data_IF_697455789984
#
_entry.id   IF_697455789984
#
_cell.length_a   1.000
_cell.length_b   1.000
_cell.length_c   1.000
_cell.angle_alpha   90.00
_cell.angle_beta   90.00
_cell.angle_gamma   90.00
#
_symmetry.space_group_name_H-M   'P 1'
#
loop_
_entity.id
_entity.type
_entity.pdbx_description
1 polymer ?
#
# COMPACT_ATOMS: atom_id res chain seq x y z
N UNK A 1 -37.78 -0.75 -4.26
CA UNK A 1 -36.92 -1.49 -5.67
C UNK A 1 -35.93 -0.52 -5.27
N UNK A 2 -34.36 -1.79 -5.25
CA UNK A 2 -33.43 -1.38 -5.26
C UNK A 2 -32.95 -0.79 -6.57
N UNK A 3 -32.02 0.24 -6.98
CA UNK A 3 -31.66 0.52 -8.15
C UNK A 3 -30.42 -0.63 -8.66
N UNK A 4 -30.40 -0.84 -9.98
CA UNK A 4 -29.00 -2.14 -10.26
C UNK A 4 -28.01 -0.74 -9.65
N UNK A 5 -26.66 -1.45 -9.55
CA UNK A 5 -25.54 -0.75 -9.66
C UNK A 5 -24.98 -0.69 -10.98
N UNK A 6 -24.75 0.55 -10.79
CA UNK A 6 -24.24 0.85 -12.14
C UNK A 6 -22.55 0.84 -12.52
N UNK A 7 -22.15 -0.59 -12.80
CA UNK A 7 -21.04 -0.95 -12.46
C UNK A 7 -19.82 -0.14 -13.93
N UNK A 8 -20.96 0.63 -14.42
CA UNK A 8 -20.45 1.15 -16.10
C UNK A 8 -19.58 2.08 -15.74
N UNK A 9 -20.10 2.97 -14.50
CA UNK A 9 -19.71 4.36 -14.22
C UNK A 9 -18.50 3.82 -13.76
N UNK A 10 -17.99 3.26 -12.48
CA UNK A 10 -17.35 3.00 -11.63
C UNK A 10 -16.03 2.11 -12.95
N UNK A 11 -16.52 1.18 -13.49
CA UNK A 11 -14.97 0.88 -14.61
C UNK A 11 -14.77 2.13 -15.17
N UNK A 12 -15.51 2.71 -15.62
CA UNK A 12 -14.63 4.04 -16.35
C UNK A 12 -13.54 5.14 -15.52
N UNK A 13 -13.77 4.85 -14.33
CA UNK A 13 -13.00 5.50 -13.67
C UNK A 13 -12.14 4.73 -13.18
N UNK A 14 -11.96 3.76 -13.48
CA UNK A 14 -10.92 2.41 -13.28
C UNK A 14 -10.12 2.51 -14.23
N UNK A 15 -10.53 2.30 -15.32
CA UNK A 15 -9.95 2.50 -16.86
C UNK A 15 -9.46 3.58 -16.82
N UNK A 16 -9.50 4.73 -16.33
CA UNK A 16 -8.91 5.92 -16.35
C UNK A 16 -7.73 6.44 -15.67
N UNK A 17 -7.88 5.30 -14.05
CA UNK A 17 -6.73 5.16 -13.27
C UNK A 17 -5.57 4.40 -13.74
N UNK A 18 -6.05 3.42 -14.80
CA UNK A 18 -5.01 2.74 -15.60
C UNK A 18 -3.86 3.13 -16.55
N UNK A 19 -4.64 4.21 -17.21
CA UNK A 19 -4.05 5.44 -18.32
C UNK A 19 -2.85 6.15 -17.45
N UNK A 20 -3.03 6.56 -16.03
CA UNK A 20 -2.01 7.64 -15.68
C UNK A 20 -0.73 6.92 -14.91
N UNK A 21 0.13 7.34 -15.90
CA UNK A 21 1.80 7.04 -15.78
C UNK A 21 1.72 6.13 -13.80
N UNK A 22 2.80 6.03 -14.05
CA UNK A 22 3.62 5.22 -12.52
C UNK A 22 4.85 5.27 -12.44
N UNK A 23 5.73 5.79 -11.87
CA UNK A 23 6.78 4.98 -11.69
C UNK A 23 7.60 4.36 -10.41
N UNK A 24 8.14 3.40 -10.92
CA UNK A 24 8.16 2.72 -10.12
C UNK A 24 9.86 2.31 -9.67
N UNK A 25 10.36 1.81 -8.90
CA UNK A 25 11.54 1.23 -8.39
C UNK A 25 12.53 2.23 -8.07
N UNK A 26 12.50 3.51 -8.04
CA UNK A 26 13.28 4.41 -7.71
C UNK A 26 13.26 5.23 -6.69
N UNK A 27 14.04 5.02 -5.79
CA UNK A 27 14.39 6.15 -4.62
C UNK A 27 13.68 7.76 -4.59
N UNK A 28 12.88 8.02 -3.82
CA UNK A 28 12.07 9.51 -4.08
C UNK A 28 11.56 9.74 -2.73
N UNK A 29 11.26 11.50 -2.74
CA UNK A 29 11.01 11.83 -1.32
C UNK A 29 9.75 11.52 -1.38
N UNK A 30 9.45 11.26 -0.01
CA UNK A 30 7.95 10.43 0.57
C UNK A 30 6.39 11.36 -0.06
N UNK A 31 6.86 12.82 -0.15
CA UNK A 31 5.57 13.88 -0.53
C UNK A 31 5.44 13.27 -2.02
N UNK A 32 6.40 13.32 -3.14
CA UNK A 32 6.60 13.18 -4.59
C UNK A 32 5.83 11.56 -4.82
N UNK A 33 6.34 10.59 -4.25
CA UNK A 33 5.42 9.33 -4.21
C UNK A 33 4.15 8.83 -4.22
N UNK A 34 3.76 10.06 -2.84
CA UNK A 34 2.36 9.68 -1.84
C UNK A 34 1.39 10.62 -3.08
N UNK A 35 1.53 11.59 -3.64
CA UNK A 35 1.11 12.28 -4.09
C UNK A 35 0.58 11.92 -5.85
N UNK A 36 1.64 11.57 -6.35
CA UNK A 36 1.87 11.40 -8.03
C UNK A 36 1.36 9.71 -7.86
N UNK A 37 1.87 9.24 -7.16
CA UNK A 37 1.52 7.67 -7.38
C UNK A 37 0.31 6.69 -6.01
N UNK A 38 -0.01 7.44 -5.31
CA UNK A 38 -1.19 7.05 -4.50
C UNK A 38 -2.36 8.38 -4.25
N UNK A 39 -2.16 9.52 -4.62
CA UNK A 39 -3.36 10.36 -4.52
C UNK A 39 -3.59 10.70 -5.66
N UNK A 40 -3.10 10.78 -6.93
CA UNK A 40 -3.74 10.75 -7.93
C UNK A 40 -4.91 9.30 -8.44
N UNK A 41 -4.44 8.28 -8.69
CA UNK A 41 -4.67 7.18 -8.17
C UNK A 41 -6.13 7.23 -7.66
N UNK A 42 -6.06 7.44 -6.60
CA UNK A 42 -7.30 7.79 -6.01
C UNK A 42 -8.58 8.68 -6.25
N UNK A 43 -8.11 9.86 -6.48
CA UNK A 43 -8.44 10.78 -6.73
C UNK A 43 -9.23 10.51 -8.32
N UNK A 44 -8.75 9.58 -9.45
CA UNK A 44 -8.85 9.73 -10.61
C UNK A 44 -10.35 8.48 -10.40
N UNK A 45 -10.48 7.17 -9.45
CA UNK A 45 -11.29 6.53 -8.63
C UNK A 45 -12.53 6.58 -8.65
N UNK A 46 -12.34 8.23 -7.92
CA UNK A 46 -13.48 9.01 -7.30
C UNK A 46 -14.14 10.19 -7.50
N UNK A 47 -13.58 10.19 -9.12
CA UNK A 47 -13.86 11.39 -9.63
C UNK A 47 -15.35 11.54 -10.23
N UNK A 48 -15.93 12.53 -9.18
CA UNK A 48 -16.96 13.05 -9.25
C UNK A 48 -18.01 12.76 -8.47
N UNK A 49 -17.66 11.92 -7.83
CA UNK A 49 -17.95 11.10 -6.59
C UNK A 49 -18.43 12.21 -5.23
N UNK A 50 -19.51 12.52 -4.27
CA UNK A 50 -18.76 12.50 -3.31
C UNK A 50 -18.63 11.62 -1.95
N UNK A 51 -17.87 12.82 -1.58
CA UNK A 51 -16.63 11.88 -0.68
C UNK A 51 -17.31 11.81 1.12
N UNK A 52 -17.78 10.52 1.00
CA UNK A 52 -18.48 10.21 2.25
C UNK A 52 -17.46 9.56 3.49
N UNK A 53 -16.69 10.37 3.99
CA UNK A 53 -15.55 9.78 5.06
C UNK A 53 -15.96 10.52 6.52
N UNK A 54 -16.68 11.59 6.56
CA UNK A 54 -16.68 12.14 8.05
C UNK A 54 -18.06 11.71 8.57
N UNK A 55 -18.11 10.98 9.97
CA UNK A 55 -18.99 10.38 10.40
C UNK A 55 -20.49 11.16 10.46
N UNK A 56 -19.98 12.55 10.83
CA UNK A 56 -21.27 13.45 11.05
C UNK A 56 -22.23 13.81 9.40
N UNK A 57 -21.42 12.87 8.06
CA UNK A 57 -22.22 13.05 7.24
C UNK A 57 -23.39 11.63 6.48
N UNK A 58 -23.06 11.12 8.22
CA UNK A 58 -24.37 9.86 7.86
C UNK A 58 -25.60 10.77 9.01
N UNK A 59 -25.62 11.81 9.46
CA UNK A 59 -26.18 12.27 10.20
C UNK A 59 -27.71 12.70 9.71
N UNK A 60 -28.00 12.59 8.97
CA UNK A 60 -29.32 13.36 7.92
C UNK A 60 -30.30 12.76 8.74
N UNK A 61 -30.64 11.76 9.74
CA UNK A 61 -31.90 11.66 10.18
C UNK A 61 -31.55 11.30 11.63
N UNK A 62 -30.61 12.71 12.63
CA UNK A 62 -30.70 12.92 13.50
C UNK A 62 -31.40 13.66 14.61
N UNK A 63 -32.13 13.83 15.18
CA UNK A 63 -32.84 14.12 16.01
C UNK A 63 -32.68 15.75 16.43
N UNK A 64 -31.39 16.11 16.54
CA UNK A 64 -30.53 17.19 16.91
C UNK A 64 -30.18 17.54 15.41
N UNK A 65 -29.66 19.15 15.45
CA UNK A 65 -29.29 20.06 14.46
C UNK A 65 -28.18 19.27 13.81
N UNK A 66 -27.52 18.47 14.55
CA UNK A 66 -26.59 17.56 13.50
C UNK A 66 -27.34 17.18 12.35
N UNK A 67 -28.08 17.04 12.21
CA UNK A 67 -29.19 16.55 10.64
C UNK A 67 -28.38 17.46 9.70
N UNK A 68 -27.81 18.94 9.67
CA UNK A 68 -27.89 19.14 8.82
C UNK A 68 -25.96 19.15 8.70
N UNK A 69 -25.47 18.18 8.70
CA UNK A 69 -24.12 17.76 8.79
C UNK A 69 -24.54 16.52 7.64
N UNK A 70 -25.55 16.10 7.33
CA UNK A 70 -26.07 14.75 6.90
C UNK A 70 -25.77 14.89 5.39
N UNK A 71 -25.26 14.31 4.36
CA UNK A 71 -25.12 14.29 3.21
C UNK A 71 -26.07 13.79 2.13
N UNK A 72 -26.62 14.36 0.98
CA UNK A 72 -27.82 14.39 -0.03
C UNK A 72 -27.32 13.14 -0.39
N UNK A 73 -27.36 11.98 0.22
CA UNK A 73 -27.16 10.45 -0.23
C UNK A 73 -27.92 10.20 -2.00
N UNK A 74 -28.35 11.29 -2.31
CA UNK A 74 -29.47 11.09 -3.70
C UNK A 74 -27.89 11.34 -4.71
N UNK A 75 -26.55 12.22 -4.46
CA UNK A 75 -25.73 12.36 -5.38
C UNK A 75 -24.69 11.03 -5.11
N UNK A 76 -24.57 10.80 -6.52
CA UNK A 76 -23.22 9.75 -6.55
C UNK A 76 -22.51 10.00 -5.39
N UNK A 77 -21.78 8.97 -4.52
CA UNK A 77 -21.23 8.72 -3.15
C UNK A 77 -19.82 7.50 -3.17
N UNK A 78 -18.79 8.34 -2.44
CA UNK A 78 -17.92 6.98 -2.62
C UNK A 78 -17.83 7.23 -0.64
N UNK A 79 -17.96 6.05 -0.46
CA UNK A 79 -17.56 5.83 1.25
C UNK A 79 -15.74 5.09 1.05
N UNK A 80 -14.93 5.85 1.89
CA UNK A 80 -13.34 5.81 1.96
C UNK A 80 -13.10 5.19 3.28
N UNK A 81 -12.42 4.09 3.03
CA UNK A 81 -11.99 3.66 4.23
C UNK A 81 -10.55 3.43 4.03
N UNK A 82 -9.60 3.48 4.66
CA UNK A 82 -7.98 3.66 4.82
C UNK A 82 -7.38 2.71 5.52
N UNK A 83 -6.58 1.69 5.20
CA UNK A 83 -5.59 0.87 5.86
C UNK A 83 -4.04 0.76 5.01
N UNK A 84 -3.46 0.98 6.38
CA UNK A 84 -1.81 0.85 5.87
C UNK A 84 -0.88 -0.26 6.85
N UNK A 85 -0.58 -0.58 6.10
CA UNK A 85 0.77 -2.08 7.16
C UNK A 85 2.18 -0.69 7.31
N UNK A 86 2.92 -1.13 8.40
CA UNK A 86 4.41 -0.33 8.85
C UNK A 86 4.92 -1.45 9.63
N UNK A 87 6.31 -1.73 9.12
CA UNK A 87 7.02 -2.77 10.20
C UNK A 87 6.65 -1.63 11.75
N UNK A 88 6.41 -2.29 12.86
CA UNK A 88 6.70 -2.33 14.07
C UNK A 88 8.41 -1.67 14.17
N UNK A 89 9.06 -1.73 13.72
CA UNK A 89 10.51 -1.29 14.03
C UNK A 89 10.17 0.12 14.35
N UNK A 90 10.86 0.51 15.62
CA UNK A 90 11.26 2.50 15.57
C UNK A 90 11.64 3.60 15.05
N UNK A 91 12.00 2.56 13.99
CA UNK A 91 12.90 3.85 12.86
C UNK A 91 12.08 3.87 12.01
N UNK A 92 11.13 3.36 11.35
CA UNK A 92 10.24 3.33 10.32
C UNK A 92 8.87 3.64 11.56
N UNK A 93 9.21 4.06 12.25
CA UNK A 93 7.64 5.40 12.73
C UNK A 93 7.84 6.60 12.66
N UNK A 94 9.35 7.08 12.06
CA UNK A 94 9.18 8.67 11.66
C UNK A 94 8.48 8.87 10.88
N UNK A 95 9.32 9.64 9.85
CA UNK A 95 8.89 10.61 8.91
C UNK A 95 8.19 11.02 7.88
N UNK A 96 8.40 9.69 7.08
CA UNK A 96 7.58 8.72 5.73
C UNK A 96 6.44 8.54 6.50
N UNK A 97 6.48 8.05 7.69
CA UNK A 97 4.61 7.42 8.01
C UNK A 97 3.76 8.98 8.86
N UNK A 98 4.38 9.89 9.22
CA UNK A 98 3.72 11.57 9.49
C UNK A 98 3.28 11.94 7.86
N UNK A 99 4.46 11.95 7.05
CA UNK A 99 4.32 12.61 5.95
C UNK A 99 2.75 11.58 5.64
N UNK A 100 2.68 10.38 5.52
CA UNK A 100 1.58 9.41 4.92
C UNK A 100 0.36 9.78 5.34
N UNK A 101 0.21 10.45 7.17
CA UNK A 101 -0.80 10.55 7.62
C UNK A 101 -1.25 12.11 6.85
N UNK A 102 -0.51 13.13 6.78
CA UNK A 102 -0.57 14.50 6.26
C UNK A 102 -1.17 14.56 4.69
N UNK A 103 -0.57 13.82 4.03
CA UNK A 103 -0.78 13.81 2.25
C UNK A 103 -1.87 12.47 2.53
N UNK A 104 -1.93 11.31 2.44
CA UNK A 104 -2.55 10.34 2.10
C UNK A 104 -3.69 10.36 2.98
N UNK A 105 -3.60 9.83 4.10
CA UNK A 105 -4.65 9.98 5.47
C UNK A 105 -5.77 10.64 5.72
N UNK A 106 -5.44 11.87 5.75
CA UNK A 106 -5.99 13.54 5.23
C UNK A 106 -6.92 13.64 4.71
N UNK A 107 -7.13 12.76 3.61
CA UNK A 107 -7.55 13.09 2.37
C UNK A 107 -9.02 11.72 2.33
N UNK A 108 -8.43 10.11 2.48
CA UNK A 108 -8.90 9.41 2.41
C UNK A 108 -9.37 8.69 3.49
N UNK A 109 -8.98 8.87 4.92
CA UNK A 109 -9.43 7.61 5.87
C UNK A 109 -10.59 8.62 6.37
N UNK A 110 -11.13 7.90 7.30
CA UNK A 110 -12.48 8.36 7.80
C UNK A 110 -12.35 9.17 9.18
N UNK A 111 -12.92 10.31 9.40
CA UNK A 111 -12.84 11.26 10.53
C UNK A 111 -14.49 11.09 11.17
N UNK A 112 -13.92 10.80 12.57
CA UNK A 112 -14.95 10.55 14.09
C UNK A 112 -15.85 11.43 13.65
N UNK A 113 -17.06 11.57 14.51
CA UNK A 113 -17.65 12.17 14.96
C UNK A 113 -17.17 13.29 15.64
N UNK A 114 -16.33 13.19 16.03
CA UNK A 114 -15.44 14.60 16.56
C UNK A 114 -14.31 14.94 16.05
N UNK A 115 -14.17 14.59 15.31
CA UNK A 115 -12.76 15.03 14.22
C UNK A 115 -11.34 14.16 13.76
N UNK A 116 -11.60 13.19 14.96
CA UNK A 116 -10.77 12.57 15.21
C UNK A 116 -10.32 11.24 13.46
N UNK A 117 -8.81 11.49 13.13
CA UNK A 117 -8.27 10.69 12.14
C UNK A 117 -8.48 8.93 12.43
N UNK A 118 -9.27 8.62 11.79
CA UNK A 118 -9.66 6.66 12.09
C UNK A 118 -9.02 6.31 11.19
N UNK A 119 -7.85 6.08 11.14
CA UNK A 119 -6.81 5.49 10.40
C UNK A 119 -6.40 4.05 10.77
N UNK A 120 -6.46 2.90 9.90
CA UNK A 120 -6.18 1.66 10.14
C UNK A 120 -4.77 1.11 10.47
N UNK A 121 -4.12 0.88 10.84
CA UNK A 121 -2.33 0.74 11.13
C UNK A 121 -2.16 -0.46 11.64
N UNK A 122 -1.69 -1.25 11.10
CA UNK A 122 -0.88 -2.29 11.22
C UNK A 122 0.54 -2.58 11.54
N UNK A 123 1.15 -3.27 12.42
CA UNK A 123 2.25 -3.60 12.41
C UNK A 123 2.76 -4.58 12.16
N UNK A 124 3.19 -5.38 11.44
CA UNK A 124 3.55 -6.69 10.95
C UNK A 124 5.20 -6.15 11.21
N UNK A 125 6.26 -7.46 11.46
CA UNK A 125 7.52 -7.50 11.98
C UNK A 125 8.22 -7.80 10.41
N UNK A 126 8.60 -7.08 9.84
CA UNK A 126 8.70 -6.78 8.37
C UNK A 126 8.15 -5.99 7.60
N UNK A 127 7.19 -5.18 8.17
CA UNK A 127 6.27 -4.73 7.44
C UNK A 127 5.57 -5.53 6.54
N UNK A 128 4.81 -5.27 5.26
CA UNK A 128 3.99 -5.62 4.31
C UNK A 128 2.54 -5.84 5.17
N UNK A 129 2.60 -7.72 4.74
CA UNK A 129 0.99 -8.22 5.73
C UNK A 129 1.56 -9.04 6.20
N UNK A 130 0.75 -9.24 7.99
CA UNK A 130 0.98 -10.66 8.34
C UNK A 130 0.36 -11.78 7.23
N UNK A 131 -1.11 -11.70 6.98
CA UNK A 131 -1.95 -12.15 5.90
C UNK A 131 -2.67 -11.17 5.19
N UNK A 132 -2.70 -11.85 4.07
CA UNK A 132 -3.67 -10.45 3.33
C UNK A 132 -4.72 -11.11 3.29
N UNK A 133 -5.67 -12.06 4.04
CA UNK A 133 -6.82 -12.38 4.07
C UNK A 133 -7.32 -11.84 5.38
N UNK A 134 -6.22 -11.76 6.40
CA UNK A 134 -6.98 -10.71 8.09
C UNK A 134 -6.28 -9.55 7.55
N UNK A 135 -6.28 -8.90 6.80
CA UNK A 135 -5.82 -7.41 6.15
C UNK A 135 -6.86 -7.20 5.78
N UNK A 136 -7.75 -7.39 4.31
CA UNK A 136 -8.79 -7.79 3.65
C UNK A 136 -10.23 -7.75 4.60
N UNK A 137 -9.92 -9.11 5.45
CA UNK A 137 -11.03 -9.09 6.08
C UNK A 137 -11.68 -7.75 7.10
N UNK A 138 -10.80 -7.64 7.84
CA UNK A 138 -10.81 -6.67 8.98
C UNK A 138 -11.08 -5.43 8.52
N UNK A 139 -10.36 -4.70 7.13
CA UNK A 139 -10.35 -3.25 6.46
C UNK A 139 -11.84 -3.03 6.15
N UNK A 140 -12.59 -4.05 5.30
CA UNK A 140 -13.73 -4.34 4.27
C UNK A 140 -14.71 -4.13 5.59
N UNK A 141 -14.56 -5.15 6.69
CA UNK A 141 -15.76 -4.86 7.87
C UNK A 141 -15.60 -3.25 8.53
N UNK A 142 -14.77 -3.03 8.91
CA UNK A 142 -14.69 -1.82 9.00
C UNK A 142 -15.07 -0.70 8.25
N UNK A 143 -15.43 -0.46 6.90
CA UNK A 143 -16.32 0.00 6.17
C UNK A 143 -17.41 0.63 6.51
N UNK A 144 -18.08 0.21 6.60
CA UNK A 144 -19.72 0.71 7.15
C UNK A 144 -20.47 -0.48 8.13
N UNK A 145 -21.24 -0.61 8.98
CA UNK A 145 -22.25 -1.11 9.14
C UNK A 145 -23.37 -1.29 7.53
N UNK A 146 -23.96 -2.84 8.05
CA UNK A 146 -24.74 -2.44 6.94
C UNK A 146 -25.63 -1.80 6.62
N UNK A 147 -26.46 -1.33 7.76
CA UNK A 147 -27.58 -0.47 7.72
C UNK A 147 -26.99 1.07 6.85
N UNK A 148 -25.74 1.30 7.24
CA UNK A 148 -25.47 2.81 6.66
C UNK A 148 -24.89 2.14 5.02
N UNK A 149 -24.23 1.01 4.49
CA UNK A 149 -24.37 0.40 2.91
C UNK A 149 -25.35 0.65 2.46
N UNK A 150 -26.98 -0.08 3.30
CA UNK A 150 -28.19 0.16 2.76
C UNK A 150 -28.71 1.46 1.84
N UNK A 151 -28.09 1.89 2.45
CA UNK A 151 -28.70 3.56 2.80
C UNK A 151 -27.93 4.42 1.87
N UNK A 152 -26.81 4.42 1.46
CA UNK A 152 -26.14 4.75 0.21
C UNK A 152 -26.38 3.82 -0.72
N UNK A 153 -26.54 2.46 -0.97
CA UNK A 153 -26.61 1.82 -1.87
C UNK A 153 -27.86 2.12 -2.85
N UNK A 154 -29.17 2.48 -1.79
CA UNK A 154 -30.43 2.72 -2.18
C UNK A 154 -30.66 3.96 -2.72
N UNK A 155 -30.04 5.20 -2.19
CA UNK A 155 -29.59 6.21 -2.39
C UNK A 155 -29.16 6.75 -4.11
N UNK A 156 -28.09 5.96 -4.38
CA UNK A 156 -27.68 6.16 -5.91
C UNK A 156 -27.11 5.02 -6.68
N UNK A 157 -27.17 4.54 -7.82
CA UNK A 157 -26.90 3.23 -8.43
C UNK A 157 -25.44 3.55 -8.84
N UNK A 158 -24.71 4.85 -8.72
CA UNK A 158 -23.60 5.20 -8.97
C UNK A 158 -22.52 4.97 -7.96
N UNK A 159 -23.08 4.90 -6.42
CA UNK A 159 -22.44 5.08 -4.97
C UNK A 159 -21.56 3.19 -4.73
N UNK A 160 -20.34 3.59 -4.37
CA UNK A 160 -19.94 2.87 -4.10
C UNK A 160 -18.74 2.71 -3.21
N UNK A 161 -18.32 1.43 -2.32
CA UNK A 161 -17.22 1.54 -1.25
C UNK A 161 -16.11 1.81 -2.02
N UNK A 162 -15.22 2.46 -1.48
CA UNK A 162 -13.61 2.06 -1.62
C UNK A 162 -12.52 1.97 -0.67
N UNK A 163 -12.34 0.35 -0.82
CA UNK A 163 -11.52 -0.13 0.23
C UNK A 163 -9.85 0.24 -0.26
N UNK A 164 -9.28 1.11 0.30
CA UNK A 164 -8.03 1.31 0.26
C UNK A 164 -6.73 0.81 1.32
N UNK A 165 -5.89 0.42 0.60
CA UNK A 165 -4.72 -0.27 1.65
C UNK A 165 -3.38 -0.42 0.82
N UNK A 166 -2.45 0.40 1.96
CA UNK A 166 -0.92 0.77 1.41
C UNK A 166 0.12 -0.37 2.36
N UNK A 167 0.60 -1.35 1.42
CA UNK A 167 1.37 -2.18 2.37
C UNK A 167 2.98 -1.48 1.76
N UNK A 168 3.25 -1.04 3.04
CA UNK A 168 4.92 -0.62 3.60
C UNK A 168 5.50 -1.70 4.37
N UNK A 169 6.68 -1.98 3.72
CA UNK A 169 7.93 -2.51 4.31
C UNK A 169 8.90 -1.13 4.41
N UNK A 170 10.18 -1.70 4.87
CA UNK A 170 11.68 -0.46 5.04
C UNK A 170 12.33 -1.72 4.93
N UNK A 171 13.72 -0.75 4.76
CA UNK A 171 14.86 -0.79 4.67
C UNK A 171 16.11 0.45 5.06
N UNK A 172 16.73 -0.05 6.16
CA UNK A 172 17.61 0.91 6.71
C UNK A 172 18.87 1.29 5.80
N UNK A 173 19.41 2.43 5.49
CA UNK A 173 20.12 2.92 4.67
C UNK A 173 21.29 4.02 5.50
N UNK A 174 22.53 3.55 5.87
CA UNK A 174 24.01 4.15 6.28
C UNK A 174 24.83 4.01 5.14
N UNK A 175 25.50 5.52 5.93
CA UNK A 175 26.73 5.48 5.28
C UNK A 175 28.33 4.96 5.77
N UNK A 176 28.92 4.05 5.30
CA UNK A 176 29.98 3.35 5.58
C UNK A 176 31.29 3.39 5.32
N UNK A 177 32.12 4.13 5.14
CA UNK A 177 33.41 4.00 4.90
C UNK A 177 33.42 4.88 3.18
N UNK A 178 32.28 5.56 3.03
CA UNK A 178 32.03 6.69 2.18
C UNK A 178 30.97 5.68 1.07
N UNK A 179 30.55 4.39 1.33
CA UNK A 179 29.78 3.93 0.91
C UNK A 179 28.48 3.59 1.14
N UNK A 180 27.54 3.57 0.18
CA UNK A 180 25.75 3.03 1.13
C UNK A 180 26.22 1.53 1.41
N UNK A 181 25.03 1.71 2.49
CA UNK A 181 24.84 0.11 2.59
C UNK A 181 23.48 -0.11 2.96
N UNK A 182 22.40 -1.25 2.76
CA UNK A 182 21.10 -1.31 2.75
C UNK A 182 20.93 -2.15 4.20
N UNK A 183 20.39 -2.45 4.39
CA UNK A 183 19.92 -3.64 5.58
C UNK A 183 20.31 -3.05 6.81
N UNK A 184 21.10 -1.72 6.98
CA UNK A 184 21.73 -1.26 8.10
C UNK A 184 20.74 -0.25 8.72
N UNK A 185 20.98 0.80 9.81
CA UNK A 185 20.91 2.13 10.19
C UNK A 185 20.99 2.48 11.27
N UNK A 186 21.25 3.65 11.77
CA UNK A 186 20.72 4.05 13.28
C UNK A 186 20.10 4.96 13.36
N UNK A 187 19.13 4.74 14.75
CA UNK A 187 18.04 5.68 14.69
C UNK A 187 18.95 7.20 15.21
N UNK A 188 19.91 7.57 15.44
CA UNK A 188 20.19 8.71 15.93
C UNK A 188 21.84 8.84 15.87
N UNK A 189 22.65 10.14 15.53
CA UNK A 189 23.82 10.09 15.48
C UNK A 189 24.38 9.30 17.07
N UNK A 190 23.74 9.46 17.81
CA UNK A 190 24.19 8.84 19.34
C UNK A 190 24.18 6.94 19.36
N UNK A 191 23.14 6.67 18.68
CA UNK A 191 23.40 5.28 18.48
C UNK A 191 23.93 4.57 17.78
N UNK A 192 24.65 2.94 17.64
CA UNK A 192 25.14 2.25 17.09
C UNK A 192 24.23 1.58 15.92
N UNK A 193 24.62 1.66 14.86
CA UNK A 193 24.23 1.05 13.53
C UNK A 193 23.87 -0.78 13.68
N UNK A 194 22.80 -0.59 13.27
CA UNK A 194 21.87 -2.20 13.65
C UNK A 194 21.26 -2.20 12.38
N UNK A 195 20.92 -3.87 12.70
CA UNK A 195 20.22 -4.05 11.11
C UNK A 195 18.88 -3.18 11.10
N UNK A 196 17.88 -3.20 9.97
CA UNK A 196 16.57 -2.45 9.68
C UNK A 196 16.31 -2.80 7.82
N UNK A 197 15.36 -3.52 7.69
CA UNK A 197 14.62 -4.35 8.55
C UNK A 197 15.19 -5.55 9.88
N UNK A 198 15.20 -5.26 10.79
CA UNK A 198 15.59 -6.84 11.79
C UNK A 198 15.37 -7.50 11.62
N UNK A 199 13.82 -7.79 11.20
CA UNK A 199 13.05 -9.05 10.69
C UNK A 199 13.69 -10.09 9.10
N UNK A 200 13.87 -8.93 8.19
CA UNK A 200 14.17 -9.23 6.75
C UNK A 200 15.61 -10.03 7.17
N UNK A 201 16.61 -8.91 7.73
CA UNK A 201 17.97 -9.31 7.45
C UNK A 201 18.25 -10.44 8.37
N UNK A 202 17.09 -10.76 9.86
CA UNK A 202 17.65 -11.85 10.67
C UNK A 202 16.80 -13.33 9.93
N UNK A 203 15.93 -13.19 9.00
CA UNK A 203 15.40 -14.57 8.62
C UNK A 203 16.70 -14.41 7.27
N UNK A 204 17.00 -13.82 6.33
CA UNK A 204 18.14 -14.18 5.52
C UNK A 204 19.31 -14.58 6.05
N UNK A 205 20.38 -14.26 7.19
CA UNK A 205 21.09 -14.43 7.61
C UNK A 205 21.10 -15.00 8.76
N UNK A 206 20.36 -15.52 9.50
CA UNK A 206 20.40 -16.10 10.82
C UNK A 206 19.17 -17.21 10.85
N UNK A 207 18.26 -18.05 10.06
CA UNK A 207 16.81 -18.18 10.36
C UNK A 207 17.08 -19.33 11.23
N UNK A 208 15.77 -18.64 12.02
CA UNK A 208 15.66 -20.06 13.24
C UNK A 208 14.08 -20.27 13.12
N UNK A 209 14.06 -21.88 12.46
CA UNK A 209 12.79 -22.36 12.57
C UNK A 209 11.49 -21.96 13.10
N UNK A 210 11.61 -21.97 14.53
CA UNK A 210 11.02 -21.77 15.96
C UNK A 210 10.17 -20.32 15.53
N UNK A 211 11.02 -19.16 14.97
CA UNK A 211 10.67 -17.75 14.98
C UNK A 211 9.58 -17.66 13.96
N UNK A 212 8.40 -17.36 14.43
CA UNK A 212 7.77 -17.10 13.88
C UNK A 212 7.65 -16.11 12.52
N UNK A 213 8.41 -15.27 13.27
CA UNK A 213 8.45 -13.98 11.85
C UNK A 213 9.37 -14.70 10.75
N UNK A 214 9.96 -15.35 11.10
CA UNK A 214 11.45 -15.63 9.99
C UNK A 214 10.60 -16.62 9.49
N UNK A 215 9.59 -17.76 9.87
CA UNK A 215 8.72 -18.38 8.59
C UNK A 215 7.90 -17.92 7.51
N UNK A 216 7.52 -16.77 8.23
CA UNK A 216 6.69 -15.83 7.86
C UNK A 216 7.30 -15.02 6.36
N UNK A 217 8.23 -13.96 6.83
CA UNK A 217 8.94 -14.00 6.11
C UNK A 217 9.57 -15.03 4.82
N UNK A 218 10.05 -16.04 5.44
CA UNK A 218 10.46 -16.83 4.17
C UNK A 218 9.36 -16.86 3.67
N UNK A 219 8.30 -17.17 4.12
CA UNK A 219 6.86 -17.46 2.52
C UNK A 219 6.14 -16.42 1.99
N UNK A 220 6.70 -15.32 2.73
CA UNK A 220 6.35 -13.96 1.89
C UNK A 220 6.84 -13.95 0.16
N UNK A 221 8.60 -14.07 0.89
CA UNK A 221 9.67 -14.57 -0.08
C UNK A 221 9.30 -15.22 -1.34
N UNK A 222 8.56 -16.58 -0.62
CA UNK A 222 8.87 -18.17 -1.58
C UNK A 222 10.39 -18.95 -1.37
N UNK A 223 10.05 -19.76 -1.14
CA UNK A 223 11.25 -20.75 -1.18
C UNK A 223 12.69 -20.75 -1.68
N UNK A 224 12.68 -20.39 -3.10
CA UNK A 224 13.44 -20.26 -4.35
C UNK A 224 13.71 -18.70 -3.93
N UNK A 225 13.50 -17.55 -4.03
CA UNK A 225 14.12 -16.24 -3.69
C UNK A 225 14.42 -16.58 -1.89
N UNK A 226 13.86 -16.79 -1.15
CA UNK A 226 14.44 -17.20 0.32
C UNK A 226 16.26 -17.67 0.07
N UNK A 227 16.40 -19.19 -0.66
CA UNK A 227 16.87 -19.90 -0.64
C UNK A 227 18.54 -18.74 -1.46
N UNK A 228 18.27 -17.93 -2.64
CA UNK A 228 18.90 -17.02 -2.99
C UNK A 228 19.31 -16.06 -2.92
N UNK A 229 18.59 -15.10 -1.96
CA UNK A 229 19.00 -14.12 -1.10
C UNK A 229 19.76 -14.43 0.31
N UNK A 230 19.34 -15.34 0.59
CA UNK A 230 20.38 -15.89 1.58
C UNK A 230 21.81 -16.57 1.58
N UNK A 231 22.31 -16.51 0.20
CA UNK A 231 23.61 -17.33 -0.39
C UNK A 231 23.87 -16.75 -1.39
N UNK A 232 23.30 -15.41 -1.61
CA UNK A 232 23.85 -14.50 -2.85
C UNK A 232 23.51 -12.86 -2.36
N UNK A 233 24.45 -12.16 -2.55
CA UNK A 233 24.42 -10.80 -2.81
C UNK A 233 23.85 -10.20 -4.32
N UNK A 234 23.08 -9.40 -4.17
CA UNK A 234 22.75 -8.41 -5.32
C UNK A 234 22.91 -6.95 -5.44
N UNK A 235 23.44 -7.08 -6.32
CA UNK A 235 24.69 -5.75 -6.52
C UNK A 235 24.24 -4.89 -6.99
N UNK A 236 24.21 -3.38 -7.09
CA UNK A 236 24.61 -2.20 -7.97
C UNK A 236 25.33 -2.57 -9.20
N UNK A 237 25.76 -1.60 -10.30
CA UNK A 237 26.36 -1.71 -11.00
C UNK A 237 27.79 -1.27 -9.92
N UNK A 238 27.53 -0.45 -9.57
CA UNK A 238 28.70 0.00 -8.64
C UNK A 238 29.37 -1.09 -7.38
N UNK A 239 28.57 -1.61 -7.48
CA UNK A 239 29.27 -2.95 -6.48
C UNK A 239 28.33 -2.49 -5.03
N UNK A 240 27.37 -1.80 -5.06
CA UNK A 240 27.01 -1.73 -3.77
C UNK A 240 25.29 -3.15 -3.23
N UNK A 241 25.36 -3.66 -2.15
CA UNK A 241 24.73 -4.61 -1.45
C UNK A 241 23.78 -4.25 -1.49
N UNK A 242 22.67 -4.40 -2.11
CA UNK A 242 20.80 -4.18 -2.02
C UNK A 242 20.39 -5.29 -1.93
N UNK A 243 20.72 -6.61 -1.24
CA UNK A 243 19.70 -7.61 -1.30
C UNK A 243 19.07 -7.64 0.02
N UNK A 244 18.89 -6.86 0.39
CA UNK A 244 18.13 -6.46 2.26
C UNK A 244 16.76 -5.42 1.23
N UNK A 245 17.23 -5.11 0.51
CA UNK A 245 16.38 -3.89 0.10
C UNK A 245 15.35 -4.71 -1.16
N UNK A 246 15.93 -5.45 -1.92
CA UNK A 246 15.47 -6.68 -2.91
C UNK A 246 14.03 -7.29 -1.84
N UNK A 247 15.03 -8.14 -0.93
CA UNK A 247 13.77 -8.76 0.39
C UNK A 247 13.19 -7.86 0.15
N UNK A 248 12.98 -6.85 1.13
CA UNK A 248 12.16 -6.46 1.59
C UNK A 248 10.59 -5.80 0.68
N UNK A 249 11.25 -5.74 -1.11
CA UNK A 249 10.42 -5.25 -1.92
C UNK A 249 9.52 -6.37 -2.13
N UNK A 250 10.05 -7.75 -2.01
CA UNK A 250 9.22 -8.71 -2.76
C UNK A 250 8.24 -8.79 -2.01
N UNK A 251 8.19 -8.87 -0.41
CA UNK A 251 7.55 -9.09 0.64
C UNK A 251 6.35 -7.86 0.63
N UNK A 252 6.86 -6.80 0.18
CA UNK A 252 5.57 -5.86 0.22
C UNK A 252 4.64 -6.38 -1.61
N UNK A 253 5.67 -6.49 -2.49
CA UNK A 253 4.81 -6.84 -3.63
C UNK A 253 3.73 -8.30 -3.75
N UNK A 254 4.34 -9.07 -2.61
CA UNK A 254 3.42 -10.27 -2.52
C UNK A 254 2.21 -9.61 -1.87
N UNK A 255 2.72 -9.06 -0.60
CA UNK A 255 1.07 -8.99 0.01
C UNK A 255 0.54 -8.21 -0.32
N UNK A 256 0.63 -6.81 -1.71
CA UNK A 256 -0.36 -6.74 -2.69
C UNK A 256 -1.26 -7.45 -3.54
N UNK A 257 -0.35 -8.76 -3.79
CA UNK A 257 -0.97 -9.78 -4.59
C UNK A 257 -1.71 -10.56 -3.58
N UNK A 258 -1.60 -10.90 -2.43
CA UNK A 258 -2.32 -11.70 -1.90
C UNK A 258 -3.73 -11.05 -1.13
N UNK A 259 -3.31 -9.42 -0.59
CA UNK A 259 -4.06 -8.71 -0.69
C UNK A 259 -5.11 -8.57 -1.47
N UNK A 260 -5.23 -8.34 -2.31
CA UNK A 260 -6.17 -8.43 -3.71
C UNK A 260 -7.07 -9.76 -3.85
N UNK A 261 -6.21 -10.49 -4.15
CA UNK A 261 -7.35 -12.20 -3.86
C UNK A 261 -8.28 -12.12 -2.89
N UNK A 262 -7.54 -11.82 -1.79
CA UNK A 262 -8.68 -11.53 -0.42
C UNK A 262 -9.63 -10.57 -0.65
N UNK A 263 -9.51 -10.00 -0.97
CA UNK A 263 -10.63 -8.92 -1.20
C UNK A 263 -11.53 -8.59 -2.71
N UNK A 264 -11.27 -10.01 -3.25
CA UNK A 264 -12.08 -10.43 -4.53
C UNK A 264 -13.28 -11.20 -3.87
N UNK A 265 -12.81 -11.85 -2.20
CA UNK A 265 -13.73 -12.58 -1.72
C UNK A 265 -14.52 -12.32 -0.85
N UNK A 266 -14.23 -10.70 -0.13
CA UNK A 266 -14.46 -9.86 0.76
C UNK A 266 -15.75 -8.67 0.34
N UNK A 267 -15.69 -8.73 -0.53
CA UNK A 267 -15.82 -7.25 -1.27
C UNK A 267 -17.35 -7.64 -1.77
N UNK A 268 -18.28 -7.01 -2.49
CA UNK A 268 -19.77 -7.09 -2.93
C UNK A 268 -19.15 -6.15 -4.13
N UNK A 269 -20.00 -6.08 -5.42
CA UNK A 269 -20.30 -5.65 -6.78
C UNK A 269 -20.19 -4.21 -6.57
N UNK A 270 -20.57 -3.56 -5.28
CA UNK A 270 -20.69 -2.04 -5.44
C UNK A 270 -19.06 -1.36 -4.64
N UNK A 271 -18.09 -3.03 -4.18
CA UNK A 271 -16.76 -2.48 -3.55
C UNK A 271 -15.77 -2.08 -4.89
N UNK A 272 -15.02 -1.26 -4.75
CA UNK A 272 -13.85 -0.72 -5.58
C UNK A 272 -12.68 -1.13 -4.30
N UNK A 273 -11.47 -1.54 -4.32
CA UNK A 273 -9.86 -1.77 -4.04
C UNK A 273 -9.03 -0.92 -4.70
N UNK A 274 -8.27 -0.33 -4.11
CA UNK A 274 -7.18 0.39 -4.45
C UNK A 274 -5.44 -0.11 -3.28
N UNK A 275 -5.18 -0.84 -4.13
CA UNK A 275 -3.90 -1.27 -3.13
C UNK A 275 -2.75 -1.13 -3.60
N UNK A 276 -1.63 -0.08 -3.20
CA UNK A 276 -0.02 0.29 -3.14
C UNK A 276 1.06 -0.38 -2.23
N UNK A 277 2.44 -0.88 -3.29
CA UNK A 277 2.77 -1.43 -2.12
C UNK A 277 4.49 0.21 -2.73
N UNK A 278 4.84 -0.28 -1.06
CA UNK A 278 6.32 0.92 -1.03
C UNK A 278 7.35 0.49 0.19
N UNK A 279 8.63 0.59 -0.21
CA UNK A 279 9.74 0.80 1.07
C UNK A 279 9.86 1.58 0.70
N UNK A 280 9.94 1.92 2.41
CA UNK A 280 10.33 3.19 3.37
C UNK A 280 12.02 3.21 3.24
N UNK A 281 13.14 3.82 3.12
CA UNK A 281 14.57 3.89 3.16
C UNK A 281 14.84 4.74 4.36
N UNK A 282 14.88 4.14 4.91
CA UNK A 282 15.14 5.27 7.00
C UNK A 282 16.77 5.54 6.58
N UNK A 283 16.49 6.73 7.01
CA UNK A 283 18.18 7.49 6.83
C UNK A 283 18.20 8.08 8.40
N UNK A 284 19.19 8.16 8.77
CA UNK A 284 20.13 8.90 10.12
C UNK A 284 19.75 10.59 9.58
N UNK A 285 19.18 11.18 10.71
CA UNK A 285 19.52 12.41 10.90
C UNK A 285 18.88 13.23 9.37
N UNK A 286 18.14 11.96 8.34
CA UNK A 286 17.47 12.93 7.02
C UNK A 286 16.26 12.25 6.94
N UNK A 287 14.91 13.17 6.29
CA UNK A 287 14.21 12.67 6.00
C UNK A 287 14.00 11.06 5.23
N UNK A 288 12.93 10.16 5.25
CA UNK A 288 12.94 8.75 5.02
C UNK A 288 12.44 9.10 2.87
N UNK A 289 13.15 8.45 2.49
CA UNK A 289 13.09 7.71 1.24
C UNK A 289 11.67 6.81 0.89
N UNK A 290 11.49 6.86 -0.05
CA UNK A 290 10.13 5.87 -0.35
C UNK A 290 10.55 5.33 -1.84
N UNK A 291 10.36 3.63 -2.13
CA UNK A 291 10.40 3.23 -3.27
C UNK A 291 9.13 3.17 -3.64
N UNK A 292 8.55 3.10 -4.57
CA UNK A 292 7.00 2.76 -4.90
C UNK A 292 7.24 1.57 -5.89
N UNK A 293 6.25 0.31 -5.36
CA UNK A 293 6.45 -0.92 -6.00
C UNK A 293 5.61 -1.50 -6.82
N UNK A 294 4.40 -1.22 -6.48
CA UNK A 294 3.53 -2.15 -6.59
C UNK A 294 1.93 -1.10 -6.50
N UNK A 295 0.91 -1.32 -7.86
CA UNK A 295 -0.22 -0.58 -7.83
C UNK A 295 -1.27 -2.05 -8.11
N UNK A 296 -2.71 -1.75 -7.22
CA UNK A 296 -3.86 -2.78 -7.77
C UNK A 296 -5.33 -2.14 -7.43
N UNK A 297 -6.08 -2.71 -8.62
CA UNK A 297 -7.44 -2.23 -8.19
C UNK A 297 -8.34 -3.53 -8.61
N UNK A 298 -9.24 -3.59 -7.35
CA UNK A 298 -10.00 -5.00 -7.48
C UNK A 298 -11.42 -4.48 -7.90
N UNK A 299 -11.88 -4.97 -8.99
CA UNK A 299 -13.53 -4.21 -8.76
C UNK A 299 -14.19 -4.87 -10.10
N UNK A 300 -15.44 -5.07 -10.38
CA UNK A 300 -16.01 -5.78 -10.80
C UNK A 300 -15.59 -7.42 -11.78
N UNK A 301 -15.32 -7.94 -11.10
CA UNK A 301 -14.75 -9.44 -11.48
C UNK A 301 -13.51 -9.28 -12.28
N UNK A 302 -12.61 -8.61 -11.82
CA UNK A 302 -11.62 -8.09 -12.21
C UNK A 302 -10.41 -7.63 -11.43
N UNK A 303 -9.33 -8.35 -10.93
CA UNK A 303 -7.99 -7.82 -10.71
C UNK A 303 -7.32 -7.61 -11.68
N UNK A 304 -6.35 -6.08 -11.70
CA UNK A 304 -5.41 -5.77 -12.04
C UNK A 304 -4.15 -5.53 -11.22
N UNK A 305 -3.13 -5.90 -11.82
CA UNK A 305 -1.70 -5.63 -11.26
C UNK A 305 -0.70 -5.15 -11.84
N UNK A 306 -0.10 -3.76 -11.04
CA UNK A 306 0.97 -3.20 -11.46
C UNK A 306 2.54 -3.41 -10.80
N UNK A 307 3.20 -4.32 -10.84
CA UNK A 307 4.24 -4.25 -9.81
C UNK A 307 5.72 -4.41 -10.31
N UNK A 308 6.74 -4.54 -9.82
CA UNK A 308 8.28 -5.23 -10.20
C UNK A 308 8.24 -6.39 -9.79
N UNK A 309 8.72 -7.36 -10.51
CA UNK A 309 8.52 -8.91 -10.38
C UNK A 309 8.85 -9.61 -8.78
N UNK A 310 8.52 -10.67 -9.19
CA UNK A 310 8.71 -11.32 -7.52
C UNK A 310 10.25 -12.04 -7.79
N UNK A 311 10.79 -12.64 -8.74
CA UNK A 311 11.77 -13.38 -8.95
C UNK A 311 12.97 -12.70 -8.55
N UNK A 312 14.03 -13.10 -7.77
CA UNK A 312 14.82 -12.46 -6.60
C UNK A 312 15.95 -12.38 -7.71
N UNK A 313 16.30 -13.20 -8.74
CA UNK A 313 17.17 -13.61 -9.45
C UNK A 313 17.75 -11.90 -11.01
N UNK A 314 15.82 -11.58 -10.96
CA UNK A 314 16.13 -10.81 -12.39
C UNK A 314 16.71 -9.60 -11.59
N UNK A 315 16.75 -9.29 -10.25
CA UNK A 315 16.98 -7.90 -9.48
C UNK A 315 18.19 -7.35 -9.41
N UNK A 316 18.52 -5.62 -9.93
CA UNK A 316 19.71 -5.48 -9.72
C UNK A 316 19.77 -3.81 -9.58
N UNK A 317 20.41 -2.66 -9.58
CA UNK A 317 20.23 -1.53 -9.42
C UNK A 317 21.52 -0.96 -9.61
N UNK A 318 21.25 0.71 -9.82
CA UNK A 318 21.68 1.93 -9.91
C UNK A 318 22.28 2.49 -8.98
N UNK A 319 23.13 3.06 -8.60
CA UNK A 319 23.15 4.65 -8.16
C UNK A 319 23.10 5.72 -8.78
N UNK A 320 21.92 6.51 -9.17
CA UNK A 320 21.50 7.61 -9.69
C UNK A 320 22.13 8.96 -9.01
N UNK A 321 22.62 10.16 -9.52
CA UNK A 321 22.52 10.90 -9.39
C UNK A 321 21.19 11.81 -9.28
N UNK A 322 20.14 12.01 -8.63
CA UNK A 322 18.80 12.75 -8.14
C UNK A 322 18.69 13.70 -7.29
N UNK A 323 18.52 14.95 -7.39
CA UNK A 323 17.77 15.88 -6.46
C UNK A 323 19.37 15.84 -5.30
N UNK A 324 20.23 15.85 -5.77
CA UNK A 324 21.98 16.42 -5.07
C UNK A 324 22.68 15.10 -4.24
N UNK A 325 21.53 14.30 -4.03
CA UNK A 325 21.95 13.04 -4.00
C UNK A 325 21.95 11.71 -5.20
N UNK A 326 22.83 10.43 -4.69
CA UNK A 326 22.53 9.22 -4.83
C UNK A 326 21.86 8.09 -4.49
N UNK A 327 20.65 8.35 -5.13
CA UNK A 327 19.29 7.86 -4.79
C UNK A 327 19.41 6.18 -5.84
N UNK A 328 19.10 5.15 -5.00
CA UNK A 328 18.75 3.65 -5.49
C UNK A 328 18.08 4.15 -6.47
N UNK A 329 18.09 3.56 -8.28
CA UNK A 329 17.01 3.18 -8.80
C UNK A 329 17.25 1.62 -8.95
N UNK A 330 16.10 0.43 -9.12
CA UNK A 330 16.07 -0.53 -9.15
C UNK A 330 15.81 -1.08 -11.06
N UNK A 331 16.81 -2.16 -10.96
CA UNK A 331 16.47 -2.92 -12.52
C UNK A 331 15.86 -4.23 -12.16
N UNK A 332 14.91 -4.62 -12.91
CA UNK A 332 14.00 -5.96 -13.48
C UNK A 332 14.25 -6.79 -14.36
N UNK A 333 15.51 -7.87 -14.58
CA UNK A 333 15.73 -7.60 -16.45
C UNK A 333 15.33 -7.02 -16.79
N UNK A 334 15.29 -7.07 -18.27
CA UNK A 334 15.07 -6.00 -19.35
C UNK A 334 13.46 -5.06 -18.91
N UNK A 335 12.89 -5.23 -17.87
CA UNK A 335 11.73 -4.31 -17.44
C UNK A 335 11.88 -2.84 -17.75
N UNK A 336 11.21 -2.08 -18.65
CA UNK A 336 10.86 -0.28 -18.42
C UNK A 336 10.57 -0.08 -16.80
N UNK A 337 10.77 0.01 -15.81
CA UNK A 337 10.00 0.65 -14.69
C UNK A 337 9.19 2.13 -15.21
N UNK A 338 8.65 2.72 -16.24
CA UNK A 338 7.79 3.60 -16.00
C UNK A 338 6.77 2.94 -16.87
N UNK A 339 6.84 1.54 -17.58
CA UNK A 339 6.18 0.77 -18.63
C UNK A 339 6.05 -0.82 -17.95
N UNK A 340 5.87 -1.05 -16.33
CA UNK A 340 5.63 -2.20 -15.90
C UNK A 340 4.22 -3.00 -16.47
N UNK A 341 4.30 -3.99 -16.94
CA UNK A 341 3.28 -5.12 -17.42
C UNK A 341 1.99 -4.97 -16.29
N UNK A 342 0.99 -5.27 -16.83
CA UNK A 342 -0.43 -5.23 -16.17
C UNK A 342 -0.95 -6.31 -15.87
N UNK A 343 -0.93 -7.31 -14.52
CA UNK A 343 -1.66 -8.46 -15.00
C UNK A 343 -2.99 -8.43 -14.49
N UNK A 344 -3.58 -9.00 -15.25
CA UNK A 344 -5.34 -9.25 -15.39
C UNK A 344 -5.28 -10.85 -14.12
N UNK A 345 -6.33 -10.83 -13.65
CA UNK A 345 -6.74 -11.81 -13.04
C UNK A 345 -8.35 -11.77 -12.65
N UNK A 346 -9.24 -12.73 -13.23
CA UNK A 346 -10.44 -12.75 -12.99
C UNK A 346 -11.08 -13.53 -12.21
N UNK A 347 -12.16 -12.77 -11.01
CA UNK A 347 -12.97 -13.21 -9.56
C UNK A 347 -14.50 -13.31 -10.27
N UNK A 348 -15.45 -14.33 -9.40
CA UNK A 348 -16.53 -14.31 -9.17
C UNK A 348 -17.01 -12.80 -8.45
N UNK A 349 -17.97 -11.97 -9.00
CA UNK A 349 -18.53 -10.89 -8.20
C UNK A 349 -19.76 -11.50 -7.28
N UNK A 350 -19.43 -10.99 -5.97
CA UNK A 350 -20.28 -11.21 -5.11
C UNK A 350 -21.72 -10.14 -4.62
N UNK A 351 -22.93 -10.61 -5.24
CA UNK A 351 -24.20 -10.08 -5.21
C UNK A 351 -24.28 -8.68 -3.97
N UNK A 352 -24.53 -7.81 -4.09
CA UNK A 352 -24.79 -6.65 -2.78
C UNK A 352 -25.63 -7.09 -2.01
N UNK A 353 -26.64 -8.35 -2.22
CA UNK A 353 -28.02 -8.29 -1.17
C UNK A 353 -29.01 -7.49 -1.18
N UNK A 354 -29.51 -6.92 -2.34
CA UNK A 354 -30.00 -5.46 -1.82
C UNK A 354 -30.60 -5.36 -3.03
#
# INVERSE_FOLDING_TARGET
>A
MSLPFDAAATQRRVDRCWQLSASFGMERNAYHNYLNEIVSDRYALISGLQILRDELQFAAKSPTDMKACGADMSLPSVVTTLAYTNCGDRIHQGEATKRYRDVVASRFATLSEIGELKLEAFFPAGGGTDNGATLAHVTVAHELDEQLKHRIYAGNPQSISLVAIDLKTHVGRLREGGKQVYGKTRESPWREPRAACGAIVGALTDYRPQNLIHRRIRNDLGEQNFQYLSSHRILTDDGVDITMAVAAIIVAIRGVRNTALALAQEMDERGLAHLTASTTVNRPSRDDLVIYLARATVFNGKIRIQSLGLDAERYGGQLVAYAKEQRLKLRYGDWDNDNLPIEELSYQVRDSGL
#
